data_IF_394406237388
#
_entry.id   IF_394406237388
#
_cell.length_a   1.000
_cell.length_b   1.000
_cell.length_c   1.000
_cell.angle_alpha   90.00
_cell.angle_beta   90.00
_cell.angle_gamma   90.00
#
_symmetry.space_group_name_H-M   'P 1'
#
loop_
_entity.id
_entity.type
_entity.pdbx_description
1 polymer ?
#
# COMPACT_ATOMS: atom_id res chain seq x y z
N UNK A 1 17.79 -16.20 -15.77
CA UNK A 1 17.83 -15.48 -14.42
C UNK A 1 17.43 -14.28 -14.84
N UNK A 2 15.93 -13.98 -13.83
CA UNK A 2 14.67 -12.75 -14.30
C UNK A 2 16.43 -11.65 -13.49
N UNK A 3 16.19 -10.55 -14.33
CA UNK A 3 17.03 -9.55 -13.44
C UNK A 3 16.15 -8.59 -13.23
N UNK A 4 16.04 -8.64 -11.69
CA UNK A 4 15.00 -6.64 -11.09
C UNK A 4 13.39 -7.37 -10.85
N UNK A 5 13.04 -7.51 -9.87
CA UNK A 5 11.82 -7.39 -9.66
C UNK A 5 11.14 -6.09 -9.22
N UNK A 6 10.78 -5.04 -10.31
CA UNK A 6 10.34 -3.89 -10.17
C UNK A 6 9.19 -3.66 -9.27
N UNK A 7 9.43 -2.63 -8.01
CA UNK A 7 8.32 -2.81 -7.47
C UNK A 7 7.80 -1.25 -7.20
N UNK A 8 6.55 -0.97 -7.62
CA UNK A 8 5.69 0.96 -7.85
C UNK A 8 5.26 -0.12 -5.80
N UNK A 9 5.40 0.70 -4.88
CA UNK A 9 4.87 1.07 -3.64
C UNK A 9 4.06 2.26 -3.12
N UNK A 10 2.58 2.19 -3.19
CA UNK A 10 2.08 3.14 -2.93
C UNK A 10 2.03 3.02 -1.03
N UNK A 11 1.85 4.61 -0.88
CA UNK A 11 1.41 4.38 1.00
C UNK A 11 0.69 5.67 1.31
N UNK A 12 0.05 4.95 1.67
CA UNK A 12 -1.37 5.97 2.29
C UNK A 12 -0.41 6.37 4.04
N UNK A 13 -0.85 7.26 3.77
CA UNK A 13 -0.35 8.06 5.46
C UNK A 13 -1.60 8.60 5.98
N UNK A 14 -1.54 8.57 7.30
CA UNK A 14 -2.73 9.23 8.48
C UNK A 14 -1.89 10.18 9.20
N UNK A 15 -1.95 11.24 9.02
CA UNK A 15 -1.54 12.46 10.04
C UNK A 15 -3.14 12.08 11.37
N UNK A 16 -2.45 12.38 12.58
CA UNK A 16 -3.39 12.63 13.58
C UNK A 16 -2.90 13.54 14.39
N UNK A 17 -3.99 14.27 14.79
CA UNK A 17 -4.13 15.96 14.99
C UNK A 17 -3.22 16.47 16.19
N UNK A 18 -3.03 17.55 16.41
CA UNK A 18 -1.74 18.30 17.17
C UNK A 18 -2.50 18.02 18.97
N UNK A 19 -1.62 17.37 19.27
CA UNK A 19 -1.49 17.27 20.95
C UNK A 19 -0.31 18.09 21.22
N UNK A 20 -0.79 19.50 21.28
CA UNK A 20 -0.38 20.27 22.24
C UNK A 20 -0.44 19.92 23.63
N UNK A 21 0.47 18.85 23.70
CA UNK A 21 1.10 18.62 25.44
C UNK A 21 1.15 20.12 26.69
N UNK A 22 0.42 20.63 26.49
CA UNK A 22 0.96 21.79 27.77
C UNK A 22 0.58 20.82 29.16
N UNK A 23 1.76 20.54 29.75
CA UNK A 23 1.81 20.01 30.92
C UNK A 23 2.10 18.53 31.25
N UNK A 24 2.70 17.93 32.02
CA UNK A 24 3.40 16.29 31.97
C UNK A 24 2.31 15.58 33.06
N UNK A 25 0.93 15.75 33.11
CA UNK A 25 0.00 15.71 34.04
C UNK A 25 -1.46 15.07 33.74
N UNK A 26 -1.80 14.46 32.17
CA UNK A 26 -3.03 14.62 31.64
C UNK A 26 -3.02 12.76 31.15
N UNK A 27 -4.35 12.06 32.29
CA UNK A 27 -4.38 11.24 32.30
C UNK A 27 -4.85 10.66 31.25
N UNK A 28 -4.49 9.36 31.28
CA UNK A 28 -4.80 8.36 30.29
C UNK A 28 -6.03 8.27 29.51
N UNK A 29 -7.54 9.06 30.15
CA UNK A 29 -8.86 8.69 29.71
C UNK A 29 -8.59 10.35 28.67
N UNK A 30 -7.79 11.23 29.21
CA UNK A 30 -7.94 12.31 27.89
C UNK A 30 -6.71 12.19 26.46
N UNK A 31 -6.07 11.51 26.68
CA UNK A 31 -5.16 10.54 25.69
C UNK A 31 -5.94 9.95 24.46
N UNK A 32 -6.98 8.94 25.38
CA UNK A 32 -7.84 8.44 24.50
C UNK A 32 -8.78 9.29 23.20
N UNK A 33 -9.34 10.25 23.83
CA UNK A 33 -10.06 11.35 23.21
C UNK A 33 -9.73 12.36 22.25
N UNK A 34 -8.10 12.55 22.40
CA UNK A 34 -7.55 13.69 21.71
C UNK A 34 -6.31 12.45 20.50
N UNK A 35 -6.17 11.52 20.58
CA UNK A 35 -5.91 10.35 19.71
C UNK A 35 -6.66 9.97 18.63
N UNK A 36 -8.46 10.57 18.86
CA UNK A 36 -9.03 9.91 17.53
C UNK A 36 -9.49 11.06 16.75
N UNK A 37 -8.71 12.36 16.92
CA UNK A 37 -9.24 13.33 16.29
C UNK A 37 -8.45 13.48 15.10
N UNK A 38 -8.65 13.75 13.58
CA UNK A 38 -7.93 13.92 12.83
C UNK A 38 -8.02 15.38 13.04
N UNK A 39 -6.65 16.09 11.26
CA UNK A 39 -6.04 17.35 11.88
C UNK A 39 -6.67 18.02 10.57
N UNK A 40 -8.10 17.36 9.76
CA UNK A 40 -8.94 17.69 8.79
C UNK A 40 -10.41 17.18 8.91
N UNK A 41 -11.21 17.73 8.08
CA UNK A 41 -12.82 16.63 7.81
C UNK A 41 -12.30 17.02 5.92
N UNK A 42 -11.09 16.72 5.58
CA UNK A 42 -11.26 16.63 4.07
C UNK A 42 -11.09 15.32 3.13
N UNK A 43 -11.54 15.17 2.06
CA UNK A 43 -11.62 14.03 1.20
C UNK A 43 -10.81 13.84 0.45
N UNK A 44 -11.21 12.63 -0.46
CA UNK A 44 -10.13 12.98 -1.77
C UNK A 44 -9.94 13.88 -2.93
N UNK A 45 -8.57 14.08 -2.78
CA UNK A 45 -8.23 15.28 -3.68
C UNK A 45 -8.96 16.63 -3.66
N UNK A 46 -9.54 16.80 -2.07
CA UNK A 46 -9.53 17.85 -1.47
C UNK A 46 -7.94 19.21 -1.48
N UNK A 47 -8.57 20.55 -1.97
CA UNK A 47 -7.12 21.31 -1.35
C UNK A 47 -7.67 22.14 -0.35
N UNK A 48 -6.39 23.20 -0.29
CA UNK A 48 -6.59 23.88 0.21
C UNK A 48 -7.86 24.82 0.54
N UNK A 49 -8.40 25.85 1.31
CA UNK A 49 -8.19 25.27 2.68
C UNK A 49 -9.18 24.72 3.66
N UNK A 50 -9.21 23.61 3.09
CA UNK A 50 -10.21 22.37 3.23
C UNK A 50 -9.26 21.08 4.21
N UNK A 51 -8.00 20.67 3.01
CA UNK A 51 -6.89 19.87 2.93
C UNK A 51 -5.78 20.79 4.29
N UNK A 52 -5.80 20.49 5.23
CA UNK A 52 -5.21 20.78 6.42
C UNK A 52 -3.34 20.35 6.22
N UNK A 53 -3.30 19.50 5.73
CA UNK A 53 -2.09 18.68 5.44
C UNK A 53 -0.74 19.25 4.75
N UNK A 54 -1.87 19.87 3.58
CA UNK A 54 -0.76 20.48 2.13
C UNK A 54 0.63 20.66 2.48
N UNK A 55 0.55 21.71 3.23
CA UNK A 55 2.36 21.99 3.73
C UNK A 55 2.38 20.77 4.28
N UNK A 56 2.58 20.28 5.20
CA UNK A 56 3.50 19.25 5.86
C UNK A 56 3.99 18.20 4.55
N UNK A 57 2.60 17.97 4.03
CA UNK A 57 2.96 16.64 2.67
C UNK A 57 4.14 17.48 1.77
N UNK A 58 3.72 19.00 1.08
CA UNK A 58 4.86 19.25 0.65
C UNK A 58 6.42 19.51 0.89
N UNK A 59 6.80 19.92 2.24
CA UNK A 59 7.88 19.43 2.72
C UNK A 59 8.15 18.46 2.93
N UNK A 60 7.16 16.95 3.15
CA UNK A 60 7.57 15.43 3.05
C UNK A 60 8.77 15.28 1.55
N UNK A 61 7.67 15.91 0.93
CA UNK A 61 7.93 15.38 -0.85
C UNK A 61 9.05 16.16 -1.56
N UNK A 62 9.56 17.39 -0.73
CA UNK A 62 10.49 18.44 -1.11
C UNK A 62 12.08 17.85 -0.24
N UNK A 63 11.37 16.90 1.14
CA UNK A 63 12.43 16.35 1.67
C UNK A 63 13.08 14.93 0.88
N UNK A 64 12.04 14.37 0.55
CA UNK A 64 12.36 13.21 -0.04
C UNK A 64 12.71 13.10 -1.71
N UNK A 65 12.50 14.13 -2.21
CA UNK A 65 13.39 14.32 -3.33
C UNK A 65 14.67 14.71 -3.11
N UNK A 66 15.25 15.70 -1.94
CA UNK A 66 16.35 16.25 -2.03
C UNK A 66 17.03 14.72 -1.18
N UNK A 67 16.91 13.42 -0.71
CA UNK A 67 16.91 12.56 -0.52
C UNK A 67 17.50 10.91 -1.76
N UNK A 68 16.76 11.44 -2.73
CA UNK A 68 16.78 10.93 -3.77
C UNK A 68 15.81 10.29 -4.69
N UNK A 69 14.61 10.53 -3.90
CA UNK A 69 13.08 9.57 -4.48
C UNK A 69 12.65 10.27 -5.59
N UNK A 70 12.03 9.90 -6.32
CA UNK A 70 10.92 10.35 -7.59
C UNK A 70 9.54 10.34 -6.59
N UNK A 71 9.54 11.39 -6.70
CA UNK A 71 8.06 11.73 -6.41
C UNK A 71 7.03 11.37 -7.52
N UNK A 72 6.31 10.87 -7.48
CA UNK A 72 4.92 11.03 -8.70
C UNK A 72 3.70 11.49 -8.49
N UNK A 73 3.03 11.05 -7.16
CA UNK A 73 1.72 11.79 -6.71
C UNK A 73 1.78 12.71 -5.77
N UNK A 74 1.03 12.93 -4.99
CA UNK A 74 0.70 13.47 -3.49
C UNK A 74 -0.80 14.62 -3.42
N UNK A 75 -1.24 13.64 -2.16
CA UNK A 75 -3.25 14.00 -2.42
C UNK A 75 -3.47 13.68 -1.14
N UNK A 76 -4.62 14.60 -0.75
CA UNK A 76 -5.72 14.03 0.19
C UNK A 76 -5.89 12.88 0.31
N UNK A 77 -5.93 12.21 0.59
CA UNK A 77 -6.80 10.30 0.30
C UNK A 77 -8.41 10.50 0.95
N UNK A 78 -9.38 9.59 0.84
CA UNK A 78 -10.51 9.45 1.03
C UNK A 78 -10.77 9.92 2.65
N UNK A 79 -10.05 9.28 4.10
CA UNK A 79 -10.77 9.78 4.82
C UNK A 79 -10.21 10.73 5.46
N UNK A 80 -10.57 11.49 6.53
CA UNK A 80 -10.12 11.99 7.08
C UNK A 80 -8.54 12.22 8.03
N UNK A 81 -8.16 13.64 7.27
CA UNK A 81 -6.68 13.71 7.54
C UNK A 81 -5.80 12.40 7.28
N UNK A 82 -6.49 12.02 6.22
CA UNK A 82 -5.60 10.80 5.34
C UNK A 82 -4.48 11.65 4.05
N UNK A 83 -3.44 10.90 4.40
CA UNK A 83 -2.50 11.55 2.89
C UNK A 83 -1.86 10.22 2.55
N UNK A 84 -1.82 10.31 0.99
CA UNK A 84 -0.83 9.52 -0.10
C UNK A 84 -0.11 10.35 -0.45
N UNK A 85 1.13 9.64 -0.72
CA UNK A 85 2.61 10.14 -1.42
C UNK A 85 2.93 8.72 -2.22
N UNK A 86 3.24 9.36 -3.82
CA UNK A 86 3.74 8.17 -4.39
C UNK A 86 4.88 8.70 -5.03
N UNK A 87 5.84 7.50 -4.95
CA UNK A 87 7.28 7.08 -5.71
C UNK A 87 7.57 6.40 -5.95
N UNK A 88 8.16 6.82 -7.52
CA UNK A 88 8.45 5.82 -8.41
C UNK A 88 9.06 4.45 -7.99
N UNK A 89 9.03 3.35 -8.56
CA UNK A 89 9.08 2.27 -8.61
C UNK A 89 10.87 1.48 -8.58
N UNK A 90 11.32 1.14 -7.58
CA UNK A 90 12.73 0.50 -7.60
C UNK A 90 12.93 -0.96 -7.91
N UNK A 91 13.93 -1.59 -7.37
CA UNK A 91 13.86 -3.13 -6.96
C UNK A 91 13.86 -3.20 -6.06
N UNK A 92 13.36 -4.16 -6.20
CA UNK A 92 12.61 -4.80 -4.67
C UNK A 92 13.56 -4.38 -3.55
N UNK A 93 14.51 -4.49 -3.45
CA UNK A 93 15.59 -4.41 -2.20
C UNK A 93 15.49 -2.71 -1.79
N UNK A 94 15.52 -1.91 -3.01
CA UNK A 94 16.09 -0.38 -2.68
C UNK A 94 14.19 0.27 -2.19
N UNK A 95 13.30 -0.74 -3.03
CA UNK A 95 12.15 -0.03 -2.71
C UNK A 95 11.63 -0.91 -1.12
N UNK A 96 12.30 -1.98 -0.52
CA UNK A 96 12.54 -2.06 1.19
C UNK A 96 12.94 -0.75 1.78
N UNK A 97 13.74 -0.64 1.25
CA UNK A 97 14.89 0.91 2.09
C UNK A 97 14.10 2.17 2.16
N UNK A 98 13.28 2.65 0.91
CA UNK A 98 12.93 3.40 0.72
C UNK A 98 11.71 3.50 1.48
N UNK A 99 10.89 2.51 1.77
CA UNK A 99 9.82 2.18 2.47
C UNK A 99 10.06 2.43 3.83
N UNK A 100 11.12 2.18 4.26
CA UNK A 100 11.54 2.33 6.05
C UNK A 100 11.85 3.95 5.98
N UNK A 101 12.79 4.22 5.06
CA UNK A 101 12.82 5.93 4.82
C UNK A 101 12.06 6.99 5.04
N UNK A 102 11.09 6.66 4.26
CA UNK A 102 9.89 7.37 4.22
C UNK A 102 9.16 7.42 5.37
N UNK A 103 8.81 6.59 6.10
CA UNK A 103 8.66 6.32 7.14
C UNK A 103 8.79 7.12 8.34
N UNK A 104 10.32 7.01 8.32
CA UNK A 104 10.80 8.19 9.00
C UNK A 104 10.93 9.66 8.75
N UNK A 105 10.87 10.22 7.87
CA UNK A 105 10.96 11.18 7.05
C UNK A 105 9.39 12.00 6.90
N UNK A 106 8.81 11.27 6.68
CA UNK A 106 7.42 11.58 7.63
C UNK A 106 6.92 11.58 8.63
N UNK A 107 7.10 10.77 9.45
CA UNK A 107 7.00 10.96 11.23
C UNK A 107 7.98 12.09 11.28
N UNK A 108 8.78 12.41 11.16
CA UNK A 108 9.52 13.55 11.68
C UNK A 108 9.36 15.12 11.23
N UNK A 109 8.79 14.96 9.89
CA UNK A 109 8.45 16.22 9.36
C UNK A 109 7.23 16.82 10.29
N UNK A 110 5.86 15.63 10.09
CA UNK A 110 4.44 15.82 10.35
C UNK A 110 5.22 16.17 11.95
N UNK A 111 5.37 15.85 12.71
CA UNK A 111 6.19 16.55 13.64
C UNK A 111 6.13 18.15 13.76
N UNK A 112 7.44 18.47 13.22
CA UNK A 112 7.27 20.45 12.99
C UNK A 112 6.57 20.66 12.28
N UNK A 113 4.92 20.30 12.02
CA UNK A 113 3.97 20.73 11.95
C UNK A 113 2.71 20.34 13.01
N UNK A 114 3.69 20.06 14.24
CA UNK A 114 2.73 19.81 15.29
C UNK A 114 1.36 18.21 15.07
N UNK A 115 1.63 17.93 14.09
CA UNK A 115 0.80 16.33 13.80
C UNK A 115 1.94 15.45 13.94
N UNK A 116 0.65 14.03 14.28
CA UNK A 116 1.42 12.53 14.66
C UNK A 116 1.37 11.91 13.47
N UNK A 117 2.17 11.72 12.54
CA UNK A 117 1.97 10.62 11.62
C UNK A 117 1.61 8.88 12.13
N UNK A 118 0.72 8.81 11.62
CA UNK A 118 0.59 7.32 12.05
C UNK A 118 0.63 6.20 10.65
N UNK A 119 0.86 4.70 10.70
CA UNK A 119 0.99 3.59 9.36
C UNK A 119 0.30 2.85 10.21
N UNK A 120 -0.88 2.83 11.01
CA UNK A 120 -1.84 1.77 11.71
C UNK A 120 -2.62 1.41 10.71
N UNK A 121 -2.76 0.34 10.24
CA UNK A 121 -4.04 0.15 9.33
C UNK A 121 -4.81 0.61 9.34
N UNK A 122 -5.79 0.50 10.62
CA UNK A 122 -6.93 1.18 10.76
C UNK A 122 -7.03 1.85 11.85
N UNK A 123 -6.47 3.32 12.09
CA UNK A 123 -6.71 3.96 13.42
C UNK A 123 -7.76 4.44 13.72
N UNK A 124 -9.31 4.88 12.91
CA UNK A 124 -10.40 4.95 13.32
C UNK A 124 -11.41 4.10 12.91
N UNK A 125 -12.50 3.71 13.70
CA UNK A 125 -13.39 2.78 13.12
C UNK A 125 -14.09 3.56 12.21
N UNK A 126 -15.16 2.99 11.00
CA UNK A 126 -16.24 3.66 10.43
C UNK A 126 -15.43 4.89 9.03
N UNK A 127 -14.39 4.81 9.36
CA UNK A 127 -13.29 4.89 8.38
C UNK A 127 -12.65 4.43 7.06
N UNK A 128 -12.12 4.73 5.99
CA UNK A 128 -11.18 4.13 5.44
C UNK A 128 -9.90 3.79 6.31
N UNK A 129 -9.10 2.72 5.70
CA UNK A 129 -7.93 2.18 6.48
C UNK A 129 -6.84 2.66 5.58
N UNK A 130 -5.31 2.80 6.22
CA UNK A 130 -3.97 2.61 5.14
C UNK A 130 -3.91 1.85 4.78
N UNK A 131 -3.75 1.04 3.22
CA UNK A 131 -3.24 0.43 2.41
C UNK A 131 -1.80 0.66 2.26
N UNK A 132 -0.89 -0.47 2.11
CA UNK A 132 0.48 -0.42 1.29
C UNK A 132 0.55 -1.48 0.12
N UNK A 133 -0.29 -0.83 -0.63
CA UNK A 133 -0.12 -1.91 -2.61
C UNK A 133 0.72 -1.78 -3.16
N UNK A 134 1.10 -3.05 -2.88
CA UNK A 134 2.47 -3.45 -3.16
C UNK A 134 2.32 -3.73 -5.11
N UNK A 135 2.84 -2.98 -5.76
CA UNK A 135 2.79 -3.03 -7.31
C UNK A 135 3.81 -3.82 -7.83
N UNK A 136 3.93 -4.75 -8.73
CA UNK A 136 4.84 -6.08 -8.57
C UNK A 136 4.68 -6.02 -10.39
N UNK A 137 6.35 -6.00 -10.77
CA UNK A 137 6.67 -6.42 -12.38
C UNK A 137 8.05 -7.48 -12.57
N UNK A 138 8.08 -8.13 -13.53
CA UNK A 138 9.34 -8.75 -13.60
C UNK A 138 9.64 -8.17 -15.00
N UNK A 139 11.10 -8.05 -14.87
CA UNK A 139 11.99 -7.98 -16.55
C UNK A 139 12.58 -8.93 -16.75
N UNK A 140 12.76 -8.94 -17.93
CA UNK A 140 13.74 -10.11 -18.68
C UNK A 140 14.23 -9.30 -19.65
N UNK A 141 15.70 -8.90 -19.94
CA UNK A 141 16.18 -8.51 -20.79
C UNK A 141 15.50 -7.05 -21.28
N UNK A 142 15.27 -6.65 -20.18
CA UNK A 142 15.16 -4.74 -20.12
C UNK A 142 13.30 -4.62 -20.51
N UNK A 143 12.92 -5.80 -20.82
CA UNK A 143 11.64 -6.11 -21.33
C UNK A 143 10.29 -6.32 -20.07
N UNK A 144 9.37 -5.95 -19.77
CA UNK A 144 8.58 -6.27 -18.92
C UNK A 144 7.96 -7.46 -19.24
N UNK A 145 7.97 -8.44 -18.85
CA UNK A 145 7.84 -10.37 -19.00
C UNK A 145 6.26 -10.46 -18.50
N UNK A 146 5.79 -9.63 -17.89
CA UNK A 146 4.18 -9.39 -17.95
C UNK A 146 3.36 -8.97 -19.20
N UNK A 147 3.52 -8.41 -19.90
CA UNK A 147 3.33 -8.48 -21.12
C UNK A 147 3.17 -9.36 -22.23
N UNK A 148 1.91 -9.17 -22.87
CA UNK A 148 2.13 -9.99 -24.10
C UNK A 148 0.65 -9.33 -25.24
N UNK A 149 1.40 -8.81 -26.03
CA UNK A 149 0.02 -7.89 -26.91
C UNK A 149 -0.88 -8.74 -27.59
N UNK A 150 -0.72 -9.95 -27.57
CA UNK A 150 -1.33 -11.00 -28.09
C UNK A 150 -2.17 -11.78 -26.99
N UNK A 151 -1.81 -11.29 -25.87
CA UNK A 151 -2.64 -12.12 -24.48
C UNK A 151 -3.86 -11.68 -24.32
N UNK A 152 -4.74 -12.21 -23.58
CA UNK A 152 -5.65 -12.14 -22.78
C UNK A 152 -5.84 -10.74 -21.97
N UNK A 153 -6.31 -9.75 -21.69
CA UNK A 153 -6.08 -8.50 -20.97
C UNK A 153 -4.60 -7.69 -21.88
N UNK A 154 -3.65 -8.52 -22.29
CA UNK A 154 -2.40 -7.90 -22.88
C UNK A 154 -1.45 -8.40 -21.83
N UNK A 155 -2.22 -9.66 -21.29
CA UNK A 155 -1.03 -10.24 -20.02
C UNK A 155 -0.56 -11.21 -20.97
N UNK A 156 0.87 -12.02 -20.30
CA UNK A 156 1.70 -12.77 -20.62
C UNK A 156 1.30 -14.25 -20.02
N UNK A 157 1.16 -15.46 -20.33
CA UNK A 157 1.40 -16.90 -19.20
C UNK A 157 1.98 -16.63 -17.76
N UNK A 158 3.23 -15.91 -18.18
CA UNK A 158 3.81 -15.63 -16.44
C UNK A 158 3.20 -14.55 -15.94
N UNK A 159 3.04 -13.57 -16.44
CA UNK A 159 1.85 -12.95 -15.48
C UNK A 159 0.43 -13.72 -14.26
N UNK A 160 -0.14 -14.52 -15.35
CA UNK A 160 -1.20 -15.61 -15.28
C UNK A 160 -0.78 -16.30 -13.98
N UNK A 161 0.61 -16.88 -14.29
CA UNK A 161 0.76 -18.00 -13.20
C UNK A 161 1.88 -16.97 -11.73
N UNK A 162 2.08 -16.02 -12.14
CA UNK A 162 2.32 -14.42 -10.64
C UNK A 162 1.13 -14.48 -10.08
N UNK A 163 0.34 -14.04 -10.55
CA UNK A 163 -1.22 -14.08 -10.01
C UNK A 163 -1.32 -15.18 -9.35
N UNK A 164 -1.43 -16.55 -10.01
CA UNK A 164 -2.04 -17.64 -9.48
C UNK A 164 -0.70 -18.58 -7.96
N UNK A 165 -0.09 -17.80 -8.09
CA UNK A 165 0.82 -17.86 -7.04
C UNK A 165 1.01 -17.50 -5.59
N UNK A 166 0.36 -15.97 -6.00
CA UNK A 166 -0.11 -14.96 -4.88
C UNK A 166 -1.22 -15.74 -4.18
N UNK A 167 -1.94 -15.93 -5.32
CA UNK A 167 -3.29 -16.29 -4.56
C UNK A 167 -3.54 -17.26 -4.06
N UNK A 168 -2.64 -18.50 -4.23
CA UNK A 168 -2.39 -19.53 -3.65
C UNK A 168 -1.36 -19.84 -1.85
N UNK A 169 -0.57 -18.65 -1.82
CA UNK A 169 -0.18 -17.94 -0.48
C UNK A 169 -0.81 -17.24 0.36
N UNK A 170 -1.44 -16.34 -0.51
CA UNK A 170 -2.12 -14.94 0.28
C UNK A 170 -2.20 -15.14 1.63
N UNK A 171 -3.35 -16.50 1.88
CA UNK A 171 -3.98 -16.81 3.07
C UNK A 171 -2.61 -16.97 3.77
N UNK A 172 -1.20 -17.61 3.96
CA UNK A 172 -0.23 -17.88 4.66
C UNK A 172 0.69 -16.68 4.57
N UNK A 173 1.11 -16.06 3.81
CA UNK A 173 1.50 -14.84 3.71
C UNK A 173 1.10 -13.39 4.59
N UNK A 174 -0.41 -13.34 4.70
CA UNK A 174 -1.15 -12.34 5.26
C UNK A 174 -0.36 -12.04 6.54
N UNK A 175 -0.09 -13.03 7.13
CA UNK A 175 0.56 -13.14 8.47
C UNK A 175 1.91 -12.18 9.27
N UNK A 176 2.63 -12.14 7.47
CA UNK A 176 3.64 -11.42 7.28
C UNK A 176 3.34 -9.73 7.11
N UNK A 177 2.30 -10.00 5.75
CA UNK A 177 1.92 -8.88 5.30
C UNK A 177 0.76 -7.71 5.89
N UNK A 178 0.43 -8.36 7.08
CA UNK A 178 -0.65 -7.89 7.72
C UNK A 178 -0.24 -8.29 9.27
N UNK A 179 0.28 -7.87 10.13
CA UNK A 179 1.02 -8.54 11.21
C UNK A 179 0.30 -8.28 12.46
N UNK A 180 -0.42 -7.13 12.71
CA UNK A 180 -1.31 -6.86 13.73
C UNK A 180 -2.56 -7.11 14.09
N UNK A 181 -3.45 -7.29 14.59
CA UNK A 181 -4.89 -7.40 14.88
C UNK A 181 -5.37 -6.58 14.62
N UNK A 182 -4.79 -4.98 14.38
CA UNK A 182 -5.63 -4.03 13.78
C UNK A 182 -5.65 -4.38 12.26
N UNK A 183 -4.54 -4.20 11.75
CA UNK A 183 -4.91 -5.02 10.37
C UNK A 183 -5.82 -5.95 9.48
N UNK A 184 -6.44 -6.63 9.96
CA UNK A 184 -7.60 -7.19 9.77
C UNK A 184 -9.04 -6.30 9.77
N UNK A 185 -8.76 -5.29 10.98
CA UNK A 185 -9.97 -4.72 11.43
C UNK A 185 -10.02 -3.70 9.92
N UNK A 186 -8.89 -3.64 8.91
CA UNK A 186 -8.73 -2.70 7.92
C UNK A 186 -9.46 -3.61 6.56
N UNK A 187 -9.62 -4.99 7.01
CA UNK A 187 -9.37 -6.03 5.20
C UNK A 187 -11.46 -5.99 5.63
N UNK A 188 -12.61 -5.21 5.60
CA UNK A 188 -13.56 -5.24 5.66
C UNK A 188 -14.22 -4.32 4.68
N UNK A 189 -15.29 -5.12 4.43
CA UNK A 189 -16.36 -4.58 3.09
C UNK A 189 -16.30 -3.00 3.14
N UNK A 190 -16.79 -2.13 2.35
CA UNK A 190 -17.23 -0.84 2.34
C UNK A 190 -16.47 0.30 2.31
N UNK A 191 -15.02 0.13 2.60
CA UNK A 191 -13.99 0.65 2.61
C UNK A 191 -12.50 0.99 1.72
N UNK A 192 -12.93 0.47 0.34
CA UNK A 192 -12.24 0.11 -0.65
C UNK A 192 -11.00 -0.76 -0.28
N UNK A 193 -11.14 -1.64 1.53
CA UNK A 193 -9.68 -2.63 1.23
C UNK A 193 -10.61 -4.07 0.49
N UNK A 194 -9.44 -4.63 0.15
CA UNK A 194 -9.69 -6.09 -0.67
C UNK A 194 -10.37 -7.24 0.42
N UNK A 195 -11.45 -7.25 0.18
CA UNK A 195 -12.01 -8.76 1.29
C UNK A 195 -12.59 -9.95 0.60
N UNK A 196 -11.25 -10.04 -0.43
CA UNK A 196 -11.73 -11.49 -1.23
C UNK A 196 -10.29 -12.06 -2.43
N UNK A 197 -10.23 -13.00 -1.65
CA UNK A 197 -9.07 -13.85 -2.44
C UNK A 197 -9.47 -14.64 -3.90
N UNK A 198 -8.89 -13.09 -4.67
CA UNK A 198 -9.51 -12.95 -6.12
C UNK A 198 -8.53 -12.16 -7.14
N UNK A 199 -8.63 -12.04 -8.37
CA UNK A 199 -8.13 -11.06 -9.05
C UNK A 199 -8.96 -10.41 -9.68
N UNK A 200 -9.05 -8.95 -10.53
CA UNK A 200 -9.11 -8.41 -11.30
C UNK A 200 -8.75 -6.76 -11.90
N UNK A 201 -9.41 -7.25 -13.31
CA UNK A 201 -8.66 -5.84 -13.51
C UNK A 201 -9.07 -4.61 -14.01
N UNK A 202 -10.27 -4.27 -12.58
CA UNK A 202 -10.83 -3.59 -12.13
C UNK A 202 -11.67 -2.68 -10.91
N UNK A 203 -11.45 -3.83 -10.64
CA UNK A 203 -12.55 -3.81 -8.80
C UNK A 203 -11.82 -3.59 -7.98
N UNK A 204 -11.96 -3.13 -7.04
CA UNK A 204 -10.49 -2.62 -6.03
C UNK A 204 -10.85 -3.65 -4.64
N UNK A 205 -12.40 -4.37 -4.46
CA UNK A 205 -12.47 -5.28 -3.25
C UNK A 205 -11.77 -6.73 -3.57
N UNK A 206 -10.82 -6.88 -4.51
CA UNK A 206 -10.48 -8.17 -4.72
C UNK A 206 -8.74 -7.97 -4.47
N UNK A 207 -8.29 -8.87 -4.09
CA UNK A 207 -6.53 -8.98 -3.36
C UNK A 207 -6.14 -8.41 -4.55
N UNK A 208 -6.18 -9.00 -5.48
CA UNK A 208 -5.40 -8.66 -6.62
C UNK A 208 -5.78 -7.59 -7.84
N UNK A 209 -5.25 -6.81 -8.17
CA UNK A 209 -6.06 -5.75 -8.73
C UNK A 209 -5.04 -5.70 -10.35
N UNK A 210 -5.29 -5.53 -11.20
CA UNK A 210 -4.72 -5.50 -12.65
C UNK A 210 -4.52 -3.90 -12.80
N UNK A 211 -3.91 -2.63 -13.07
CA UNK A 211 -3.89 -1.70 -13.54
C UNK A 211 -3.83 -1.66 -14.75
N UNK A 212 -4.51 -0.69 -15.21
CA UNK A 212 -5.08 0.09 -17.08
C UNK A 212 -3.55 -0.10 -17.45
N UNK A 213 -2.74 0.81 -17.08
CA UNK A 213 -1.61 0.64 -17.85
C UNK A 213 -0.56 -0.61 -18.26
N UNK A 214 -0.21 -0.68 -19.62
CA UNK A 214 0.08 -2.11 -20.53
C UNK A 214 1.86 -1.92 -21.39
N UNK A 215 2.28 -2.28 -21.85
CA UNK A 215 3.52 -2.13 -22.21
C UNK A 215 4.75 -2.35 -21.10
N UNK A 216 5.57 -1.63 -21.04
CA UNK A 216 6.46 -1.07 -19.81
C UNK A 216 5.39 -1.46 -18.30
N UNK A 217 4.75 -0.29 -18.31
CA UNK A 217 4.14 -0.35 -16.84
C UNK A 217 2.77 -1.69 -16.91
N UNK A 218 3.09 -2.49 -17.58
CA UNK A 218 2.13 -3.91 -16.84
C UNK A 218 2.72 -4.15 -15.62
N UNK A 219 1.73 -4.32 -14.64
CA UNK A 219 2.23 -4.58 -13.27
C UNK A 219 0.70 -5.55 -12.58
N UNK A 220 1.24 -5.98 -11.71
CA UNK A 220 0.01 -6.67 -10.82
C UNK A 220 -0.25 -6.32 -9.40
N UNK A 221 -1.05 -5.69 -8.79
CA UNK A 221 -1.04 -4.99 -7.52
C UNK A 221 -1.57 -5.88 -6.62
N UNK A 222 -0.91 -6.62 -5.65
CA UNK A 222 -1.30 -6.90 -4.76
C UNK A 222 -1.68 -5.72 -3.66
N UNK A 223 -3.34 -5.64 -2.98
CA UNK A 223 -3.76 -4.76 -2.04
C UNK A 223 -3.99 -5.18 -0.99
N UNK A 224 -3.91 -6.39 -0.38
CA UNK A 224 -3.50 -6.51 0.89
C UNK A 224 -2.77 -5.83 2.27
N UNK A 225 -1.59 -5.94 1.91
CA UNK A 225 -0.72 -5.91 2.31
C UNK A 225 -1.08 -4.19 3.19
N UNK A 226 -0.76 -3.65 4.37
CA UNK A 226 -0.48 -2.51 4.99
C UNK A 226 0.76 -1.93 5.82
N UNK A 227 0.85 -0.89 5.90
CA UNK A 227 1.93 -0.16 6.07
C UNK A 227 2.49 -0.49 7.42
N UNK A 228 2.17 -1.27 8.21
CA UNK A 228 2.98 -1.55 9.42
C UNK A 228 3.44 -2.91 9.55
N UNK A 229 3.13 -3.74 8.65
CA UNK A 229 4.51 -4.47 8.04
C UNK A 229 5.81 -4.25 7.73
N UNK A 230 6.63 -5.44 8.07
CA UNK A 230 8.15 -4.97 7.60
C UNK A 230 8.48 -5.55 5.98
N UNK A 231 8.70 -4.21 5.23
CA UNK A 231 8.95 -3.89 3.48
C UNK A 231 9.95 -5.25 2.94
N UNK A 232 10.74 -5.44 4.20
CA UNK A 232 11.57 -6.54 3.55
C UNK A 232 11.04 -7.66 3.61
N UNK A 233 10.58 -8.36 4.22
CA UNK A 233 9.51 -9.60 4.51
C UNK A 233 8.64 -9.52 3.81
N UNK A 234 7.64 -8.46 3.64
CA UNK A 234 6.42 -8.56 2.38
C UNK A 234 6.70 -8.71 1.34
N UNK A 235 8.11 -7.92 0.91
CA UNK A 235 8.49 -8.26 -0.49
C UNK A 235 9.13 -9.45 -0.46
N UNK A 236 9.93 -10.45 0.14
CA UNK A 236 10.39 -11.48 0.01
C UNK A 236 9.54 -12.52 0.42
N UNK A 237 8.28 -12.56 0.57
CA UNK A 237 7.02 -13.29 0.59
C UNK A 237 6.42 -13.12 -0.29
N UNK A 238 5.98 -11.96 -1.11
CA UNK A 238 5.50 -11.63 -2.19
C UNK A 238 6.09 -12.68 -3.21
N UNK A 239 7.39 -12.25 -3.51
CA UNK A 239 8.49 -12.61 -4.29
C UNK A 239 9.05 -14.36 -4.22
N UNK A 240 8.42 -14.58 -2.90
CA UNK A 240 8.74 -16.42 -3.06
C UNK A 240 7.58 -17.04 -3.53
N UNK A 241 6.22 -16.88 -2.83
CA UNK A 241 5.06 -16.95 -3.57
C UNK A 241 4.79 -16.82 -4.85
N UNK A 242 5.21 -16.17 -5.93
CA UNK A 242 4.90 -15.17 -7.14
C UNK A 242 5.77 -16.27 -8.02
N UNK A 243 7.38 -16.78 -7.51
CA UNK A 243 7.93 -17.68 -8.15
C UNK A 243 7.85 -19.09 -8.00
N UNK A 244 6.81 -19.45 -7.27
CA UNK A 244 6.23 -20.88 -7.02
C UNK A 244 5.29 -20.83 -8.00
N UNK A 245 4.25 -20.09 -8.50
CA UNK A 245 3.42 -19.89 -9.62
C UNK A 245 4.05 -20.21 -10.76
N UNK A 246 5.07 -19.02 -11.38
CA UNK A 246 6.32 -19.45 -12.47
C UNK A 246 6.80 -20.63 -12.38
N UNK A 247 7.60 -21.06 -11.67
CA UNK A 247 7.67 -22.64 -11.88
C UNK A 247 7.69 -23.57 -11.53
N UNK A 248 6.10 -23.11 -11.50
CA UNK A 248 4.75 -24.39 -11.54
C UNK A 248 4.24 -24.57 -12.33
N UNK A 249 4.18 -23.29 -13.10
CA UNK A 249 3.22 -22.90 -14.19
C UNK A 249 1.70 -22.94 -13.91
N UNK A 250 1.35 -22.19 -13.13
CA UNK A 250 0.00 -22.33 -12.29
C UNK A 250 -0.46 -21.50 -13.01
N UNK A 251 -1.59 -22.22 -14.14
CA UNK A 251 -2.25 -21.33 -14.79
C UNK A 251 -3.64 -21.03 -14.42
N UNK A 252 -3.77 -19.96 -13.68
CA UNK A 252 -5.28 -19.81 -13.19
C UNK A 252 -5.98 -18.32 -13.79
N UNK A 253 -6.61 -18.91 -14.77
CA UNK A 253 -7.18 -17.78 -15.61
C UNK A 253 -8.53 -17.34 -15.22
N UNK A 254 -9.12 -18.12 -14.26
CA UNK A 254 -10.10 -18.07 -13.46
C UNK A 254 -10.90 -16.86 -12.60
N UNK A 255 -11.03 -16.31 -12.17
CA UNK A 255 -11.44 -15.11 -11.11
C UNK A 255 -11.98 -16.08 -10.46
N UNK A 256 -11.42 -16.68 -9.00
CA UNK A 256 -11.74 -16.83 -8.03
C UNK A 256 -12.41 -16.23 -6.94
N UNK A 257 -13.39 -16.34 -6.26
CA UNK A 257 -13.72 -15.84 -5.27
C UNK A 257 -14.21 -16.71 -3.73
N UNK A 258 -13.23 -16.46 -2.72
CA UNK A 258 -13.78 -17.02 -1.44
C UNK A 258 -13.44 -15.56 -1.00
N UNK A 259 -14.15 -15.23 0.06
CA UNK A 259 -14.12 -14.08 1.37
C UNK A 259 -12.85 -14.55 1.99
N UNK A 260 -12.55 -13.35 2.44
CA UNK A 260 -11.15 -13.34 3.60
C UNK A 260 -11.72 -13.82 4.77
N UNK A 261 -13.01 -13.51 5.05
CA UNK A 261 -13.37 -13.52 6.10
C UNK A 261 -13.64 -15.00 6.45
N UNK A 262 -13.49 -16.57 5.28
CA UNK A 262 -13.06 -17.76 6.12
C UNK A 262 -11.93 -17.95 6.40
N UNK A 263 -11.24 -17.24 6.56
CA UNK A 263 -9.72 -17.64 7.35
C UNK A 263 -9.45 -16.80 8.36
N UNK A 264 -9.94 -15.70 8.91
CA UNK A 264 -10.34 -14.57 9.74
C UNK A 264 -10.99 -15.76 11.08
#
# INVERSE_FOLDING_TARGET
>A
MYQGLALNTYQILRFLQNLRLKNHQTSYRLLKLFLTKTNDEAGYFDLDPVDMGTDARRDICLTLEQMGFEIEASHHEVAEGQHEIDFKYADALTTADNVVTFRLAVKTIAKKYGLHATFIPKPIFGINGSGMHTNMSLFKDGKNAFFDPAGELQLSDKAYSFIAGVLKHVAVITAVTNPLVNSYKRLVPGYEAPCYIAWSASNRTDIIRIPASRGAGTRVELRSPDPSTNPYLCLACCLAADMDGIKNNFLNKAIFFHSLESFI
#
